data_IF_946596313487
#
_entry.id   IF_946596313487
#
_cell.length_a   1.000
_cell.length_b   1.000
_cell.length_c   1.000
_cell.angle_alpha   90.00
_cell.angle_beta   90.00
_cell.angle_gamma   90.00
#
_symmetry.space_group_name_H-M   'P 1'
#
loop_
_entity.id
_entity.type
_entity.pdbx_description
1 polymer ?
#
# COMPACT_ATOMS: atom_id res chain seq x y z
N UNK A 1 -78.64 25.09 23.37
CA UNK A 1 -78.65 25.99 22.12
C UNK A 1 -77.30 26.68 21.89
N UNK A 2 -76.92 26.45 20.69
CA UNK A 2 -75.82 27.32 20.06
C UNK A 2 -74.62 28.57 20.71
N UNK A 3 -73.57 27.94 20.87
CA UNK A 3 -72.15 28.49 20.72
C UNK A 3 -71.05 27.29 20.70
N UNK A 4 -69.98 27.52 19.67
CA UNK A 4 -69.61 28.31 18.59
C UNK A 4 -68.38 27.72 18.17
N UNK A 5 -68.45 27.67 16.49
CA UNK A 5 -67.37 27.80 15.95
C UNK A 5 -65.93 28.72 16.37
N UNK A 6 -64.74 27.97 16.24
CA UNK A 6 -63.55 28.99 15.71
C UNK A 6 -62.46 28.77 16.65
N UNK A 7 -62.21 27.58 16.84
CA UNK A 7 -60.51 26.87 16.91
C UNK A 7 -60.04 25.84 16.18
N UNK A 8 -59.92 25.85 14.83
CA UNK A 8 -59.12 25.11 13.82
C UNK A 8 -58.65 26.04 12.97
N UNK A 9 -57.74 26.52 13.39
CA UNK A 9 -56.58 27.97 12.38
C UNK A 9 -55.59 28.18 12.68
N UNK A 10 -54.53 26.92 14.07
CA UNK A 10 -53.28 27.61 14.02
C UNK A 10 -52.38 26.66 14.56
N UNK A 11 -52.29 25.31 14.26
CA UNK A 11 -51.32 24.08 14.64
C UNK A 11 -50.61 23.96 12.84
N UNK A 12 -50.08 24.49 11.84
CA UNK A 12 -49.94 23.96 10.72
C UNK A 12 -48.56 24.92 10.05
N UNK A 13 -47.86 25.02 11.48
CA UNK A 13 -46.65 25.69 10.84
C UNK A 13 -45.49 25.10 11.74
N UNK A 14 -44.90 24.14 12.31
CA UNK A 14 -43.93 23.49 12.46
C UNK A 14 -43.44 22.38 11.34
N UNK A 15 -43.55 22.53 10.31
CA UNK A 15 -42.71 21.73 9.33
C UNK A 15 -41.53 22.94 8.57
N UNK A 16 -39.98 22.12 8.44
CA UNK A 16 -39.22 23.00 7.92
C UNK A 16 -38.36 23.26 8.61
N UNK A 17 -36.64 23.00 7.96
CA UNK A 17 -35.73 23.32 9.05
C UNK A 17 -34.58 22.78 9.75
N UNK A 18 -34.64 21.58 9.64
CA UNK A 18 -33.41 20.82 10.21
C UNK A 18 -32.80 19.68 8.96
N UNK A 19 -32.38 20.69 8.06
CA UNK A 19 -31.82 20.54 7.06
C UNK A 19 -30.05 19.99 7.49
N UNK A 20 -30.05 19.20 8.59
CA UNK A 20 -28.84 18.91 8.78
C UNK A 20 -27.51 19.33 8.03
N UNK A 21 -26.54 20.46 8.24
CA UNK A 21 -25.08 20.56 7.63
C UNK A 21 -24.49 19.62 7.83
N UNK A 22 -24.09 17.94 7.12
CA UNK A 22 -23.31 17.57 7.21
C UNK A 22 -22.15 18.14 6.85
N UNK A 23 -21.00 18.42 7.41
CA UNK A 23 -19.87 18.98 7.44
C UNK A 23 -19.59 18.32 5.67
N UNK A 24 -19.74 19.26 4.74
CA UNK A 24 -18.68 18.64 3.65
C UNK A 24 -17.15 18.67 3.93
N UNK A 25 -16.41 17.72 4.32
CA UNK A 25 -15.19 17.28 4.36
C UNK A 25 -15.20 16.89 3.04
N UNK A 26 -14.58 18.01 2.55
CA UNK A 26 -14.29 17.77 1.29
C UNK A 26 -12.47 16.95 1.47
N UNK A 27 -12.76 15.91 1.87
CA UNK A 27 -11.85 14.72 1.47
C UNK A 27 -10.69 15.31 0.12
N UNK A 28 -10.00 16.45 -0.02
CA UNK A 28 -9.32 16.58 -0.91
C UNK A 28 -8.09 15.66 -1.03
N UNK A 29 -8.35 14.39 -1.03
CA UNK A 29 -7.49 13.20 -1.43
C UNK A 29 -7.24 13.10 -3.02
N UNK A 30 -6.14 13.15 -3.27
CA UNK A 30 -5.70 13.03 -4.38
C UNK A 30 -6.95 11.41 -5.00
N UNK A 31 -6.46 11.14 -6.52
CA UNK A 31 -6.71 10.02 -6.69
C UNK A 31 -5.94 9.13 -6.59
N UNK A 32 -4.14 9.25 -6.13
CA UNK A 32 -3.39 8.65 -5.79
C UNK A 32 -3.45 7.60 -4.50
N UNK A 33 -3.91 8.55 -3.58
CA UNK A 33 -4.07 8.00 -2.36
C UNK A 33 -4.92 6.85 -2.08
N UNK A 34 -6.15 6.75 -2.45
CA UNK A 34 -7.21 5.78 -2.39
C UNK A 34 -6.22 4.52 -3.32
N UNK A 35 -5.59 4.78 -4.46
CA UNK A 35 -5.07 3.91 -5.04
C UNK A 35 -3.74 3.42 -4.46
N UNK A 36 -3.17 4.03 -3.91
CA UNK A 36 -1.52 3.40 -3.27
C UNK A 36 -1.92 2.52 -1.99
N UNK A 37 -3.03 3.54 -1.14
CA UNK A 37 -4.06 2.18 0.37
C UNK A 37 -4.46 1.15 -0.35
N UNK A 38 -5.13 1.35 -1.50
CA UNK A 38 -6.06 -0.13 -2.12
C UNK A 38 -4.70 -1.18 -2.48
N UNK A 39 -3.92 -0.95 -2.94
CA UNK A 39 -2.44 -1.78 -3.41
C UNK A 39 -1.90 -2.30 -2.26
N UNK A 40 -1.71 -1.27 -0.76
CA UNK A 40 -1.35 -1.99 0.50
C UNK A 40 -2.30 -2.93 1.39
N UNK A 41 -3.75 -2.37 1.33
CA UNK A 41 -5.26 -3.37 1.54
C UNK A 41 -4.60 -5.06 0.85
N UNK A 42 -4.30 -4.81 -0.40
CA UNK A 42 -4.75 -6.25 -1.13
C UNK A 42 -2.96 -7.26 -0.62
N UNK A 43 -2.10 -6.33 -0.46
CA UNK A 43 -1.02 -6.83 0.20
C UNK A 43 -1.00 -7.36 1.55
N UNK A 44 -1.59 -6.51 1.89
CA UNK A 44 -1.76 -7.27 3.71
C UNK A 44 -2.94 -8.25 3.78
N UNK A 45 -3.41 -8.96 2.60
CA UNK A 45 -4.27 -9.81 2.67
C UNK A 45 -6.25 -9.27 2.85
N UNK A 46 -6.36 -7.93 2.49
CA UNK A 46 -7.61 -7.80 3.14
C UNK A 46 -8.36 -6.89 1.44
N UNK A 47 -8.52 -7.95 0.89
CA UNK A 47 -9.05 -8.03 -0.72
C UNK A 47 -10.20 -6.86 -1.10
N UNK A 48 -10.95 -6.79 0.86
CA UNK A 48 -12.32 -6.49 0.63
C UNK A 48 -12.37 -5.05 0.41
N UNK A 49 -11.44 -4.54 1.70
CA UNK A 49 -11.10 -3.22 1.72
C UNK A 49 -10.14 -2.50 -0.19
N UNK A 50 -9.53 -3.54 -0.58
CA UNK A 50 -8.93 -3.05 -1.19
C UNK A 50 -9.72 -2.39 -2.64
N UNK A 51 -10.94 -3.59 -3.18
CA UNK A 51 -11.99 -3.15 -3.42
C UNK A 51 -12.58 -2.02 -3.40
N UNK A 52 -12.72 -1.54 -2.37
CA UNK A 52 -13.69 -0.29 -1.88
C UNK A 52 -12.79 1.04 -2.81
N UNK A 53 -11.46 0.98 -2.10
CA UNK A 53 -10.14 2.07 -2.40
C UNK A 53 -9.99 2.09 -4.05
N UNK A 54 -9.89 0.97 -4.58
CA UNK A 54 -9.93 0.87 -6.26
C UNK A 54 -11.08 1.16 -7.00
N UNK A 55 -11.91 1.19 -6.65
CA UNK A 55 -13.28 1.83 -7.48
C UNK A 55 -13.35 3.33 -6.66
N UNK A 56 -12.96 3.34 -5.17
CA UNK A 56 -13.34 4.86 -5.13
C UNK A 56 -11.62 6.11 -5.96
N UNK A 57 -10.58 5.33 -6.71
CA UNK A 57 -9.75 5.54 -7.13
C UNK A 57 -9.99 5.47 -8.89
N UNK A 58 -10.72 4.63 -9.30
CA UNK A 58 -11.37 4.92 -10.65
C UNK A 58 -12.17 6.03 -10.60
N UNK A 59 -13.36 6.19 -9.93
CA UNK A 59 -13.98 6.89 -9.72
C UNK A 59 -13.44 8.69 -9.56
N UNK A 60 -12.46 8.97 -9.16
CA UNK A 60 -11.58 10.14 -9.26
C UNK A 60 -10.92 10.09 -10.62
N UNK A 61 -9.82 8.88 -11.07
CA UNK A 61 -9.55 9.47 -12.20
C UNK A 61 -9.28 7.56 -13.19
N UNK A 62 -10.24 7.36 -13.72
CA UNK A 62 -10.70 6.11 -15.11
C UNK A 62 -9.47 5.95 -15.48
N UNK A 63 -8.39 6.93 -16.46
CA UNK A 63 -7.85 6.74 -17.04
C UNK A 63 -6.72 5.80 -16.68
N UNK A 64 -6.04 4.74 -16.87
CA UNK A 64 -4.77 3.90 -16.51
C UNK A 64 -3.34 4.58 -17.47
N UNK A 65 -2.64 4.74 -16.63
CA UNK A 65 -1.49 4.57 -17.32
C UNK A 65 0.24 5.36 -15.70
N UNK A 66 1.11 6.12 -17.20
CA UNK A 66 1.86 6.60 -16.38
C UNK A 66 1.88 8.16 -15.53
N UNK A 67 1.48 8.38 -14.22
CA UNK A 67 1.02 9.76 -13.71
C UNK A 67 1.87 10.05 -12.84
N UNK A 68 1.88 11.53 -12.71
CA UNK A 68 2.30 12.39 -11.78
C UNK A 68 1.87 12.01 -10.52
N UNK A 69 1.66 11.97 -9.45
CA UNK A 69 1.29 12.26 -8.11
C UNK A 69 1.44 13.28 -7.05
N UNK A 70 2.75 13.62 -6.85
CA UNK A 70 2.94 15.10 -5.75
C UNK A 70 4.49 15.22 -6.35
N UNK A 71 4.87 16.80 -6.23
CA UNK A 71 6.43 17.07 -6.84
C UNK A 71 6.80 16.39 -8.22
N UNK A 72 8.04 15.94 -7.72
CA UNK A 72 8.12 15.53 -9.23
C UNK A 72 8.04 13.63 -9.20
N UNK A 73 7.43 13.04 -8.44
CA UNK A 73 7.12 11.61 -8.39
C UNK A 73 5.81 11.15 -9.15
N UNK A 74 5.79 10.25 -10.15
CA UNK A 74 5.28 9.38 -10.99
C UNK A 74 4.81 8.14 -10.41
N UNK A 75 3.94 7.41 -10.36
CA UNK A 75 3.55 6.02 -10.15
C UNK A 75 2.65 5.46 -11.82
N UNK A 76 3.11 3.96 -11.85
CA UNK A 76 2.18 3.53 -12.87
C UNK A 76 0.81 2.83 -12.20
N UNK A 77 -0.12 3.89 -12.78
CA UNK A 77 -1.46 3.84 -12.14
C UNK A 77 -1.90 2.66 -13.44
N UNK A 78 -2.35 1.31 -12.55
CA UNK A 78 -2.98 0.24 -13.01
C UNK A 78 -3.86 -0.76 -12.12
N UNK A 79 -5.08 0.67 -12.37
CA UNK A 79 -6.65 0.04 -11.42
C UNK A 79 -6.98 -1.12 -11.60
N UNK A 80 -7.28 -1.27 -12.70
CA UNK A 80 -8.23 -1.92 -13.73
C UNK A 80 -7.70 -3.63 -13.31
N UNK A 81 -6.12 -4.05 -13.29
CA UNK A 81 -5.08 -4.91 -12.74
C UNK A 81 -5.45 -5.55 -11.22
N UNK A 82 -5.01 -4.46 -10.59
CA UNK A 82 -5.33 -4.55 -9.04
C UNK A 82 -6.57 -4.92 -8.83
N UNK A 83 -7.69 -4.00 -9.05
CA UNK A 83 -8.70 -4.31 -8.75
C UNK A 83 -9.61 -5.97 -8.94
N UNK A 84 -8.94 -6.49 -10.62
CA UNK A 84 -8.86 -7.47 -10.96
C UNK A 84 -8.52 -8.76 -10.04
N UNK A 85 -7.40 -8.51 -9.42
CA UNK A 85 -6.20 -9.25 -8.27
C UNK A 85 -7.18 -9.31 -7.14
N UNK A 86 -7.88 -8.27 -6.16
CA UNK A 86 -8.60 -7.99 -5.15
C UNK A 86 -10.14 -9.07 -5.85
N UNK A 87 -10.55 -8.33 -6.56
CA UNK A 87 -11.76 -9.20 -6.84
C UNK A 87 -11.75 -11.12 -6.60
N UNK A 88 -10.41 -11.62 -7.92
CA UNK A 88 -10.03 -12.76 -7.67
C UNK A 88 -9.83 -13.63 -6.38
N UNK A 89 -8.62 -12.85 -5.11
CA UNK A 89 -8.66 -12.78 -4.18
C UNK A 89 -9.90 -13.08 -3.49
N UNK A 90 -11.43 -12.62 -3.55
CA UNK A 90 -12.65 -13.11 -2.83
C UNK A 90 -13.04 -13.88 -3.62
N UNK A 91 -12.56 -14.72 -4.51
CA UNK A 91 -13.17 -15.56 -5.53
C UNK A 91 -14.18 -15.11 -6.56
N UNK A 92 -14.39 -14.02 -6.34
CA UNK A 92 -14.95 -13.04 -7.43
C UNK A 92 -14.83 -12.97 -8.88
N UNK A 93 -15.02 -14.53 -9.47
CA UNK A 93 -14.24 -14.59 -10.94
C UNK A 93 -14.51 -14.03 -11.85
N UNK A 94 -16.24 -13.90 -12.12
CA UNK A 94 -16.77 -12.99 -13.29
C UNK A 94 -16.36 -11.48 -13.47
N UNK A 95 -16.43 -11.23 -12.12
CA UNK A 95 -16.01 -9.50 -12.08
C UNK A 95 -14.51 -9.71 -11.98
N UNK A 96 -13.66 -10.10 -11.85
CA UNK A 96 -12.12 -10.29 -11.96
C UNK A 96 -12.37 -10.60 -13.55
N UNK A 97 -12.35 -11.46 -14.41
CA UNK A 97 -12.14 -11.85 -15.64
C UNK A 97 -12.79 -10.34 -16.30
N UNK A 98 -13.98 -10.08 -15.83
CA UNK A 98 -14.33 -8.60 -16.56
C UNK A 98 -13.13 -7.32 -16.27
N UNK A 99 -12.80 -7.01 -15.27
CA UNK A 99 -11.48 -6.49 -15.25
C UNK A 99 -10.30 -6.64 -15.89
N UNK A 100 -9.69 -7.77 -15.86
CA UNK A 100 -9.03 -8.13 -16.56
C UNK A 100 -8.89 -7.74 -18.27
N UNK A 101 -10.39 -8.37 -18.64
CA UNK A 101 -10.36 -7.32 -20.26
C UNK A 101 -10.08 -5.58 -20.04
N UNK A 102 -10.48 -5.04 -19.17
CA UNK A 102 -10.02 -3.75 -18.89
C UNK A 102 -8.77 -3.53 -18.96
N UNK A 103 -8.18 -4.03 -17.89
CA UNK A 103 -6.79 -3.97 -17.86
C UNK A 103 -6.02 -4.23 -18.86
N UNK A 104 -6.76 -4.85 -19.79
CA UNK A 104 -5.41 -5.26 -21.09
C UNK A 104 -5.83 -4.31 -22.32
N UNK A 105 -7.47 -3.69 -22.37
CA UNK A 105 -7.45 -3.07 -23.32
C UNK A 105 -6.41 -1.39 -22.67
N UNK A 106 -6.75 -1.12 -21.50
CA UNK A 106 -6.15 -0.36 -21.13
C UNK A 106 -4.40 0.05 -21.10
N UNK A 107 -3.81 -1.14 -21.44
CA UNK A 107 -2.31 -1.71 -21.80
C UNK A 107 -1.65 -1.71 -19.94
N UNK A 108 -2.02 -1.92 -19.23
CA UNK A 108 -1.82 -1.56 -17.67
C UNK A 108 -0.36 -2.89 -17.76
N UNK A 109 -1.21 -4.51 -18.29
CA UNK A 109 -0.11 -5.46 -17.88
C UNK A 109 1.25 -5.27 -18.99
N UNK A 110 1.15 -4.57 -19.77
CA UNK A 110 2.57 -3.78 -20.89
C UNK A 110 3.48 -2.43 -20.01
N UNK A 111 2.42 -1.91 -19.33
CA UNK A 111 2.98 -0.72 -18.74
C UNK A 111 3.32 -1.21 -16.98
N UNK A 112 2.92 -2.17 -16.57
CA UNK A 112 3.59 -3.29 -15.47
C UNK A 112 3.81 -4.66 -15.56
N UNK A 113 5.42 -4.90 -16.44
CA UNK A 113 5.23 -6.33 -16.77
C UNK A 113 5.11 -7.10 -15.24
N UNK A 114 5.00 -7.07 -14.23
CA UNK A 114 4.61 -7.82 -12.90
C UNK A 114 3.52 -8.07 -12.85
N UNK A 115 2.90 -7.53 -13.46
CA UNK A 115 1.02 -7.41 -13.44
C UNK A 115 1.14 -9.06 -14.59
N UNK A 116 1.29 -8.98 -15.15
CA UNK A 116 0.93 -9.71 -16.40
C UNK A 116 0.60 -11.29 -16.20
N UNK A 117 1.72 -12.00 -15.83
CA UNK A 117 1.79 -13.35 -15.02
C UNK A 117 0.70 -13.37 -13.79
N UNK A 118 0.40 -12.39 -13.26
CA UNK A 118 -0.54 -12.80 -11.43
C UNK A 118 -1.46 -12.21 -12.64
N UNK A 119 -2.02 -11.84 -13.46
CA UNK A 119 -3.52 -11.95 -14.23
C UNK A 119 -4.02 -12.91 -14.80
N UNK A 120 -2.54 -13.50 -15.64
CA UNK A 120 -2.63 -14.82 -16.38
C UNK A 120 -3.19 -15.87 -15.49
N UNK A 121 -2.51 -16.17 -13.95
CA UNK A 121 -2.48 -16.92 -13.23
C UNK A 121 -4.09 -17.20 -12.92
N UNK A 122 -4.86 -15.83 -12.38
CA UNK A 122 -5.85 -15.27 -12.18
C UNK A 122 -6.94 -16.00 -13.02
N UNK A 123 -6.53 -15.18 -14.67
CA UNK A 123 -7.85 -15.85 -15.10
C UNK A 123 -7.54 -17.57 -16.11
N UNK A 124 -6.55 -18.33 -15.54
CA UNK A 124 -6.69 -20.01 -15.51
C UNK A 124 -7.46 -20.24 -14.20
N UNK A 125 -7.13 -19.57 -12.93
CA UNK A 125 -8.20 -20.51 -12.14
C UNK A 125 -9.64 -19.85 -11.77
N UNK A 126 -10.11 -18.75 -12.74
CA UNK A 126 -11.39 -18.15 -12.71
C UNK A 126 -11.93 -19.14 -13.90
N UNK A 127 -11.10 -19.76 -14.97
CA UNK A 127 -11.81 -20.01 -16.04
C UNK A 127 -12.52 -21.37 -15.56
N UNK A 128 -14.19 -21.32 -16.54
CA UNK A 128 -14.90 -22.26 -15.77
C UNK A 128 -14.20 -23.45 -16.39
N UNK A 129 -14.35 -24.35 -15.63
CA UNK A 129 -13.62 -26.05 -15.70
C UNK A 129 -14.68 -26.11 -17.25
N UNK A 130 -13.68 -26.50 -18.16
CA UNK A 130 -14.12 -27.00 -19.42
C UNK A 130 -15.35 -27.94 -19.37
N UNK A 131 -16.42 -27.20 -20.07
CA UNK A 131 -17.91 -27.99 -20.02
C UNK A 131 -17.28 -29.28 -20.26
N UNK A 132 -17.38 -30.72 -19.85
CA UNK A 132 -17.04 -31.80 -19.85
C UNK A 132 -18.05 -31.90 -21.94
N UNK A 133 -16.72 -32.50 -22.69
CA UNK A 133 -16.68 -32.75 -24.03
C UNK A 133 -18.04 -33.85 -23.75
N UNK A 134 -19.12 -33.85 -24.21
CA UNK A 134 -19.91 -35.04 -24.47
C UNK A 134 -18.91 -36.51 -24.69
N UNK A 135 -19.26 -37.20 -23.73
CA UNK A 135 -18.32 -38.60 -23.83
C UNK A 135 -18.39 -39.20 -24.64
N UNK A 136 -17.45 -39.27 -25.66
CA UNK A 136 -17.52 -40.86 -26.75
C UNK A 136 -17.43 -42.09 -25.10
N UNK A 137 -18.49 -43.56 -25.56
CA UNK A 137 -18.66 -44.47 -24.77
C UNK A 137 -17.38 -44.86 -23.85
N UNK A 138 -17.27 -44.95 -22.75
CA UNK A 138 -15.88 -44.83 -22.54
C UNK A 138 -15.46 -46.36 -21.91
N UNK A 139 -14.23 -46.67 -22.36
CA UNK A 139 -13.70 -48.03 -21.79
C UNK A 139 -12.68 -47.87 -20.59
N UNK A 140 -13.11 -48.47 -19.55
CA UNK A 140 -12.45 -48.01 -17.89
C UNK A 140 -11.41 -48.47 -17.91
N UNK A 141 -10.45 -47.17 -18.17
CA UNK A 141 -8.85 -47.12 -17.46
C UNK A 141 -8.42 -46.63 -15.98
N UNK A 142 -7.91 -47.85 -15.14
CA UNK A 142 -7.57 -47.04 -13.87
C UNK A 142 -5.82 -47.25 -13.83
N UNK A 143 -5.09 -46.15 -13.48
CA UNK A 143 -3.88 -45.59 -13.07
C UNK A 143 -3.81 -43.89 -13.29
N UNK A 144 -2.96 -43.05 -12.48
CA UNK A 144 -2.27 -43.58 -11.33
C UNK A 144 -2.06 -42.31 -10.54
N UNK A 145 -2.18 -42.52 -9.03
CA UNK A 145 -1.80 -41.24 -8.02
C UNK A 145 -0.66 -41.60 -7.68
N UNK A 146 0.37 -40.46 -7.93
CA UNK A 146 1.88 -40.13 -7.44
C UNK A 146 1.65 -38.97 -6.67
N UNK A 147 2.84 -39.16 -6.00
CA UNK A 147 2.73 -38.93 -4.43
C UNK A 147 3.50 -36.86 -4.44
N UNK A 148 2.98 -35.82 -4.61
CA UNK A 148 2.96 -34.90 -3.83
C UNK A 148 4.04 -34.41 -2.93
N UNK A 149 5.38 -34.15 -3.40
CA UNK A 149 5.98 -34.00 -3.04
C UNK A 149 5.80 -32.32 -2.27
N UNK A 150 5.54 -32.11 -0.83
CA UNK A 150 5.53 -30.56 -0.15
C UNK A 150 7.01 -30.10 -0.36
N UNK A 151 6.54 -28.69 -1.14
CA UNK A 151 7.93 -27.62 -0.98
C UNK A 151 8.51 -27.02 0.50
N UNK A 152 9.93 -27.37 0.75
CA UNK A 152 10.06 -26.51 2.02
C UNK A 152 9.87 -25.24 2.60
N UNK A 153 9.20 -25.26 3.69
CA UNK A 153 8.67 -24.50 4.17
C UNK A 153 9.52 -23.12 3.68
N UNK A 154 8.85 -21.97 3.85
CA UNK A 154 9.72 -20.44 3.67
C UNK A 154 10.30 -20.39 5.19
N UNK A 155 11.68 -19.40 4.84
CA UNK A 155 11.95 -19.21 6.54
C UNK A 155 11.04 -17.84 6.94
N UNK A 156 10.63 -17.42 8.24
CA UNK A 156 9.84 -17.06 8.72
C UNK A 156 10.49 -15.59 7.89
N UNK A 157 8.87 -14.51 7.85
CA UNK A 157 9.20 -13.44 7.15
C UNK A 157 9.86 -12.54 8.55
N UNK A 158 11.20 -11.89 8.48
CA UNK A 158 11.67 -10.71 8.82
C UNK A 158 10.64 -9.72 9.28
N UNK A 159 11.12 -9.18 10.73
CA UNK A 159 9.70 -8.44 11.27
C UNK A 159 10.20 -7.04 10.14
N UNK A 160 8.73 -6.91 9.62
CA UNK A 160 8.68 -5.93 9.07
C UNK A 160 8.19 -4.61 9.37
N UNK A 161 9.11 -3.22 9.18
CA UNK A 161 8.48 -2.00 9.23
C UNK A 161 7.12 -1.87 9.14
N UNK A 162 6.15 -0.91 9.89
CA UNK A 162 5.17 -0.43 9.76
C UNK A 162 5.40 0.50 8.81
N UNK A 163 4.84 0.06 7.79
CA UNK A 163 4.56 1.09 5.92
C UNK A 163 4.54 2.23 6.30
N UNK A 164 3.47 2.24 7.24
CA UNK A 164 2.60 3.67 7.58
C UNK A 164 3.67 4.94 8.64
N UNK A 165 4.29 3.91 9.15
CA UNK A 165 5.83 4.63 10.01
C UNK A 165 6.68 5.00 8.99
N UNK A 166 7.37 3.94 7.83
CA UNK A 166 7.49 4.60 7.20
C UNK A 166 7.97 6.01 6.32
N UNK A 167 6.84 5.62 5.62
CA UNK A 167 6.15 6.55 4.93
C UNK A 167 5.83 8.29 5.81
N UNK A 168 5.41 7.63 6.58
CA UNK A 168 5.28 9.28 7.58
C UNK A 168 6.29 9.78 7.79
N UNK A 169 7.93 8.76 8.07
CA UNK A 169 8.90 9.66 8.88
C UNK A 169 9.80 9.81 7.88
N UNK A 170 9.62 8.94 6.24
CA UNK A 170 10.27 9.83 4.89
C UNK A 170 9.96 10.97 4.79
N UNK A 171 8.14 11.11 4.53
CA UNK A 171 7.40 12.53 4.00
C UNK A 171 8.51 13.41 5.27
N UNK A 172 8.22 12.98 6.30
CA UNK A 172 8.61 14.36 7.36
C UNK A 172 10.24 14.50 7.14
N UNK A 173 11.16 13.40 6.79
CA UNK A 173 12.74 14.04 6.32
C UNK A 173 12.81 14.55 5.13
N UNK A 174 12.08 14.50 4.13
CA UNK A 174 11.97 15.00 2.68
C UNK A 174 11.75 16.20 2.79
N UNK A 175 10.67 16.32 4.06
CA UNK A 175 10.01 18.30 4.25
C UNK A 175 11.14 18.96 5.24
N UNK A 176 12.16 18.25 5.19
CA UNK A 176 13.35 18.80 6.53
C UNK A 176 12.64 18.96 7.84
N UNK A 177 11.78 18.49 8.23
CA UNK A 177 11.17 18.29 9.85
C UNK A 177 11.65 16.90 9.99
N UNK A 178 13.00 17.48 10.26
CA UNK A 178 13.87 16.57 11.27
C UNK A 178 13.77 16.12 12.52
N UNK A 179 12.55 16.74 13.21
CA UNK A 179 12.19 16.16 14.86
C UNK A 179 11.19 15.07 14.54
N UNK A 180 10.01 15.51 13.43
CA UNK A 180 9.27 14.48 13.36
C UNK A 180 9.69 13.35 13.15
N UNK A 181 10.58 13.45 11.85
CA UNK A 181 11.50 12.13 11.08
C UNK A 181 12.02 11.67 12.28
N UNK A 182 12.41 12.01 13.57
CA UNK A 182 13.57 11.42 14.52
C UNK A 182 12.73 10.40 15.15
N UNK A 183 11.97 11.01 15.54
CA UNK A 183 10.25 10.41 16.20
C UNK A 183 9.96 8.83 16.07
N UNK A 184 9.68 9.84 14.52
CA UNK A 184 8.82 8.16 14.12
C UNK A 184 9.93 7.01 13.28
N UNK A 185 11.11 7.48 12.99
CA UNK A 185 12.14 6.38 12.47
C UNK A 185 12.57 5.38 14.16
N UNK A 186 12.98 6.60 15.11
CA UNK A 186 12.94 5.62 16.24
C UNK A 186 12.01 5.01 16.95
N UNK A 187 10.62 5.66 16.93
CA UNK A 187 9.06 4.42 16.95
C UNK A 187 9.41 3.33 16.45
N UNK A 188 9.53 3.48 14.46
CA UNK A 188 9.80 2.31 13.73
C UNK A 188 11.24 1.15 14.10
N UNK A 189 12.37 1.88 14.62
CA UNK A 189 13.18 1.27 15.61
C UNK A 189 13.36 0.60 16.44
N UNK A 190 12.23 0.87 17.40
CA UNK A 190 11.40 0.54 18.56
C UNK A 190 10.97 -0.83 18.31
N UNK A 191 10.17 -0.71 17.30
CA UNK A 191 8.77 -1.79 16.95
C UNK A 191 9.45 -2.96 16.68
N UNK A 192 10.50 -2.11 15.56
CA UNK A 192 11.56 -3.53 15.05
C UNK A 192 12.64 -3.53 15.01
N UNK A 193 13.32 -4.03 16.13
CA UNK A 193 14.85 -3.78 17.06
C UNK A 193 15.59 -4.53 15.86
N UNK A 194 15.37 -5.70 15.45
CA UNK A 194 16.29 -6.76 14.30
C UNK A 194 16.11 -5.94 12.90
N UNK A 195 15.50 -5.04 13.12
CA UNK A 195 15.52 -4.57 11.40
C UNK A 195 16.78 -3.54 11.07
N UNK A 196 17.84 -3.86 10.64
CA UNK A 196 18.65 -3.24 10.31
C UNK A 196 18.58 -1.77 9.16
N UNK A 197 17.02 -1.97 8.43
CA UNK A 197 16.98 -0.95 7.49
C UNK A 197 16.44 0.30 8.55
N UNK A 198 15.28 -0.11 10.37
CA UNK A 198 15.34 1.07 11.29
C UNK A 198 16.75 1.53 11.55
N UNK A 199 17.41 0.76 11.86
CA UNK A 199 18.31 1.28 12.30
C UNK A 199 19.48 2.58 11.77
N UNK A 200 19.20 2.27 9.71
CA UNK A 200 19.80 2.99 8.99
C UNK A 200 19.21 4.45 9.26
N UNK A 201 17.85 4.12 8.72
CA UNK A 201 17.10 5.43 8.92
C UNK A 201 17.19 6.31 9.85
N UNK A 202 16.98 5.71 11.02
CA UNK A 202 17.61 6.15 12.30
C UNK A 202 18.72 7.51 12.28
N UNK A 203 19.60 6.20 11.87
CA UNK A 203 21.47 7.25 11.39
C UNK A 203 21.25 8.07 10.38
N UNK A 204 20.36 7.80 9.82
CA UNK A 204 20.06 8.91 8.18
C UNK A 204 19.50 10.37 8.95
N UNK A 205 18.75 10.33 9.99
CA UNK A 205 17.84 11.57 10.02
C UNK A 205 18.70 12.67 11.10
N UNK A 206 19.56 11.53 12.18
CA UNK A 206 20.40 12.15 13.38
C UNK A 206 21.68 12.63 12.73
N UNK A 207 22.35 11.62 11.33
CA UNK A 207 23.23 12.46 11.02
C UNK A 207 23.02 13.67 10.28
N UNK A 208 21.93 14.20 9.48
CA UNK A 208 21.08 15.17 9.15
C UNK A 208 21.37 16.24 10.12
N UNK A 209 20.68 16.10 11.51
CA UNK A 209 20.57 17.25 12.22
C UNK A 209 21.86 17.25 12.70
N UNK A 210 22.49 16.83 13.03
CA UNK A 210 24.21 16.98 13.64
C UNK A 210 25.01 17.86 12.47
N UNK A 211 24.62 17.84 11.11
CA UNK A 211 24.99 18.49 9.97
C UNK A 211 24.42 19.69 10.54
N UNK A 212 22.92 19.59 10.64
CA UNK A 212 22.33 21.06 10.98
C UNK A 212 22.87 22.00 12.02
N UNK A 213 23.07 21.49 12.98
CA UNK A 213 23.84 21.59 14.40
C UNK A 213 25.33 22.54 14.36
N UNK A 214 25.62 22.30 13.07
CA UNK A 214 27.23 22.55 12.53
C UNK A 214 28.25 21.59 13.06
N UNK A 215 27.77 20.71 13.49
CA UNK A 215 28.75 19.44 13.48
C UNK A 215 28.98 19.72 14.99
N UNK A 216 28.22 20.03 16.04
CA UNK A 216 29.13 20.30 17.38
C UNK A 216 28.64 19.61 18.35
N UNK A 217 27.26 18.53 18.25
CA UNK A 217 26.90 17.44 19.20
C UNK A 217 27.52 16.44 19.14
N UNK A 218 28.58 16.23 19.73
CA UNK A 218 29.23 14.85 20.09
C UNK A 218 28.40 13.77 20.42
N UNK A 219 27.33 14.29 21.19
CA UNK A 219 26.50 13.41 21.75
C UNK A 219 25.36 12.35 20.76
N UNK A 220 25.51 13.20 19.88
CA UNK A 220 24.66 13.07 18.04
C UNK A 220 25.80 12.52 17.63
N UNK A 221 26.52 12.78 17.30
CA UNK A 221 27.94 11.93 16.79
C UNK A 221 28.22 10.74 16.72
N UNK A 222 27.97 10.49 18.41
CA UNK A 222 28.21 8.78 18.56
C UNK A 222 26.71 8.11 18.58
N UNK A 223 25.81 8.65 18.33
CA UNK A 223 24.44 8.03 18.43
C UNK A 223 24.28 7.83 17.14
N UNK A 224 24.82 8.60 15.85
CA UNK A 224 24.92 7.88 14.43
C UNK A 224 25.81 6.79 13.96
N UNK A 225 26.93 7.12 14.80
CA UNK A 225 27.74 5.63 14.97
C UNK A 225 27.16 4.09 15.47
N UNK A 226 26.83 4.19 16.54
CA UNK A 226 25.92 3.01 17.03
C UNK A 226 24.71 3.04 16.42
N UNK A 227 24.02 3.70 15.98
CA UNK A 227 23.24 3.21 14.78
C UNK A 227 23.68 2.77 13.48
N UNK A 228 24.80 3.31 12.95
CA UNK A 228 25.24 2.32 12.02
C UNK A 228 25.69 1.30 12.13
N UNK A 229 26.34 0.91 13.44
CA UNK A 229 26.67 -0.26 13.98
C UNK A 229 25.79 -1.29 14.23
N UNK A 230 24.64 -1.10 14.72
CA UNK A 230 23.39 -1.86 14.60
C UNK A 230 23.27 -2.02 13.65
N UNK A 231 22.85 -1.02 12.28
CA UNK A 231 22.42 -1.68 11.05
C UNK A 231 23.48 -2.31 10.46
N UNK A 232 24.79 -2.86 10.63
CA UNK A 232 25.62 -3.14 9.90
C UNK A 232 25.71 -4.62 10.66
N UNK A 233 25.66 -4.71 11.74
CA UNK A 233 25.55 -6.49 12.80
C UNK A 233 24.32 -7.15 12.23
N UNK A 234 23.39 -6.10 12.04
CA UNK A 234 22.17 -7.45 11.76
C UNK A 234 22.16 -7.27 9.92
N UNK A 235 22.78 -6.72 8.89
CA UNK A 235 22.38 -6.83 7.65
C UNK A 235 24.29 -6.31 7.23
N UNK A 236 25.29 -7.44 7.07
CA UNK A 236 26.61 -7.06 6.33
C UNK A 236 26.07 -6.75 5.07
N UNK A 237 25.41 -6.85 4.37
CA UNK A 237 24.80 -6.66 2.96
C UNK A 237 24.28 -5.96 2.80
N UNK A 238 23.61 -5.18 3.77
CA UNK A 238 22.85 -3.45 3.37
C UNK A 238 23.83 -2.63 3.06
N UNK A 239 22.84 -1.93 1.98
CA UNK A 239 24.15 -0.97 1.46
C UNK A 239 22.86 0.25 1.61
N UNK A 240 23.65 1.72 1.50
CA UNK A 240 22.59 2.57 2.14
C UNK A 240 22.37 3.70 0.75
N UNK A 241 20.96 3.88 0.79
CA UNK A 241 20.47 4.42 -0.60
C UNK A 241 21.15 5.74 -0.75
N UNK A 242 21.82 6.04 -1.64
CA UNK A 242 22.04 7.39 -2.01
C UNK A 242 21.15 8.54 -2.23
N UNK A 243 19.91 8.01 -2.55
CA UNK A 243 19.04 9.24 -2.36
C UNK A 243 18.76 9.15 -1.21
N UNK A 244 18.74 8.49 -0.16
CA UNK A 244 17.98 8.60 1.39
C UNK A 244 19.15 9.61 2.20
N UNK A 245 20.46 8.64 1.78
CA UNK A 245 21.80 8.71 2.58
C UNK A 245 22.62 10.26 2.50
N UNK A 246 22.93 10.74 2.27
CA UNK A 246 23.92 11.84 2.33
C UNK A 246 25.45 11.41 2.15
N UNK A 247 25.84 12.11 0.88
CA UNK A 247 27.37 11.37 0.60
C UNK A 247 28.28 10.63 1.30
N UNK A 248 28.59 11.75 2.72
CA UNK A 248 29.51 11.89 3.89
C UNK A 248 28.97 10.58 4.66
N UNK A 249 27.67 10.15 4.62
CA UNK A 249 27.44 8.94 5.70
C UNK A 249 27.23 7.85 4.80
N UNK A 250 27.31 7.64 3.71
CA UNK A 250 27.24 6.77 2.47
C UNK A 250 29.26 6.57 2.57
N UNK A 251 30.29 7.46 2.81
CA UNK A 251 31.43 6.92 3.03
C UNK A 251 31.63 6.59 4.24
N UNK A 252 31.22 7.43 5.09
CA UNK A 252 31.57 6.49 6.53
C UNK A 252 31.01 5.04 7.00
N UNK A 253 29.95 4.63 6.21
CA UNK A 253 29.20 3.16 5.98
C UNK A 253 30.15 2.38 5.85
N UNK A 254 30.81 2.89 4.40
CA UNK A 254 32.03 2.30 3.47
C UNK A 254 33.10 2.04 4.55
N UNK A 255 33.51 2.75 5.16
CA UNK A 255 34.84 2.70 6.28
C UNK A 255 34.46 2.16 7.60
N UNK A 256 33.57 1.41 7.60
CA UNK A 256 33.39 0.15 8.79
C UNK A 256 33.16 -1.07 8.82
N UNK A 257 33.51 -1.07 7.63
CA UNK A 257 34.36 -2.17 7.10
C UNK A 257 35.41 -2.88 7.07
#
# INVERSE_FOLDING_TARGET
MVTGRVRFAVLLAAAVVAAAAAPAVAARGTWYDPYLDGVEALEKGDPARAIELFETALARRPESGYHRTYGTNYIHYAPHAHLALALGALGRCDAALAEIGRARTAGEPEDDPSLAPRLEALAQRCAPAPEPEPAPPEELSAAAIGPSGSPPAAPPPAPAIDRTLLRRGLAAYLAGDLDTATRVFEQAASEAPDSAVAHLLVATVRFARWRADGRRDEALARSVRSALDNARRLDPLLEPPPALCPPELVARWRTLR
#
